data_IF_474090043706
#
_entry.id   IF_474090043706
#
_cell.length_a   1.000
_cell.length_b   1.000
_cell.length_c   1.000
_cell.angle_alpha   90.00
_cell.angle_beta   90.00
_cell.angle_gamma   90.00
#
_symmetry.space_group_name_H-M   'P 1'
#
loop_
_entity.id
_entity.type
_entity.pdbx_description
1 polymer ?
#
# COMPACT_ATOMS: atom_id res chain seq x y z
N UNK A 1 13.30 -29.54 -22.55
CA UNK A 1 13.94 -28.12 -22.18
C UNK A 1 13.70 -28.24 -20.68
N UNK A 2 14.27 -28.08 -19.70
CA UNK A 2 14.28 -27.85 -18.21
C UNK A 2 13.33 -26.74 -18.19
N UNK A 3 12.04 -26.55 -18.16
CA UNK A 3 10.92 -25.03 -17.23
C UNK A 3 12.27 -24.92 -16.27
N UNK A 4 12.24 -23.53 -16.52
CA UNK A 4 13.15 -22.62 -15.76
C UNK A 4 12.11 -21.95 -14.66
N UNK A 5 11.47 -22.82 -13.73
CA UNK A 5 10.78 -22.42 -12.53
C UNK A 5 11.67 -20.56 -12.36
N UNK A 6 10.53 -19.95 -12.21
CA UNK A 6 10.79 -18.26 -11.96
C UNK A 6 10.48 -18.38 -10.46
N UNK A 7 11.51 -18.59 -9.59
CA UNK A 7 11.74 -18.26 -8.67
C UNK A 7 10.82 -16.85 -7.76
N UNK A 8 10.02 -16.82 -6.75
CA UNK A 8 9.81 -15.18 -6.42
C UNK A 8 10.77 -14.83 -5.98
N UNK A 9 10.37 -13.20 -6.18
CA UNK A 9 11.21 -12.07 -5.63
C UNK A 9 11.35 -12.46 -4.08
N UNK A 10 12.22 -12.73 -3.03
CA UNK A 10 12.50 -13.11 -2.10
C UNK A 10 12.20 -11.12 -1.40
N UNK A 11 11.61 -10.91 -0.04
CA UNK A 11 11.81 -10.14 0.50
C UNK A 11 12.83 -9.67 1.34
N UNK A 12 13.37 -8.41 1.48
CA UNK A 12 14.60 -8.59 2.50
C UNK A 12 14.26 -8.88 3.73
N UNK A 13 15.58 -9.91 4.37
CA UNK A 13 15.30 -9.96 5.87
C UNK A 13 14.91 -8.93 6.48
N UNK A 14 15.06 -7.61 6.45
CA UNK A 14 14.27 -6.03 7.64
C UNK A 14 12.91 -6.24 7.32
N UNK A 15 12.74 -6.56 6.26
CA UNK A 15 10.76 -6.35 5.68
C UNK A 15 9.96 -7.51 6.62
N UNK A 16 10.71 -8.68 6.33
CA UNK A 16 10.29 -10.00 6.73
C UNK A 16 10.31 -10.28 8.26
N UNK A 17 11.35 -9.41 9.02
CA UNK A 17 11.38 -8.45 10.66
C UNK A 17 10.52 -7.92 10.89
N UNK A 18 10.41 -6.80 10.26
CA UNK A 18 8.92 -5.60 10.52
C UNK A 18 8.04 -6.62 10.45
N UNK A 19 7.34 -7.29 9.65
CA UNK A 19 6.16 -8.01 9.18
C UNK A 19 5.63 -8.89 10.48
N UNK A 20 6.70 -9.87 10.64
CA UNK A 20 6.66 -10.59 11.74
C UNK A 20 6.38 -9.91 13.41
N UNK A 21 7.34 -8.88 13.20
CA UNK A 21 7.17 -8.05 14.64
C UNK A 21 5.79 -7.52 14.90
N UNK A 22 5.44 -6.87 13.97
CA UNK A 22 3.97 -6.25 13.59
C UNK A 22 3.03 -7.41 14.08
N UNK A 23 3.15 -8.45 13.18
CA UNK A 23 1.80 -9.33 13.24
C UNK A 23 1.97 -9.86 14.52
N UNK A 24 3.00 -9.86 15.16
CA UNK A 24 3.41 -10.59 17.20
C UNK A 24 2.31 -9.31 17.73
N UNK A 25 2.99 -7.81 17.76
CA UNK A 25 2.46 -6.83 18.27
C UNK A 25 0.81 -6.78 17.74
N UNK A 26 0.63 -6.85 16.80
CA UNK A 26 -1.30 -6.72 16.64
C UNK A 26 -1.98 -7.89 17.26
N UNK A 27 -1.53 -9.47 16.99
CA UNK A 27 -2.17 -10.27 17.95
C UNK A 27 -2.19 -10.32 19.09
N UNK A 28 -0.95 -9.40 19.87
CA UNK A 28 -0.96 -9.20 21.42
C UNK A 28 -2.22 -8.39 21.84
N UNK A 29 -1.81 -7.27 20.80
CA UNK A 29 -3.18 -6.05 20.82
C UNK A 29 -4.61 -6.51 21.34
N UNK A 30 -4.74 -7.22 20.13
CA UNK A 30 -6.07 -8.03 19.96
C UNK A 30 -6.40 -8.53 21.16
N UNK A 31 -5.38 -9.81 21.60
CA UNK A 31 -5.89 -10.69 22.80
C UNK A 31 -6.31 -9.65 24.21
N UNK A 32 -5.16 -8.68 24.39
CA UNK A 32 -5.17 -7.60 24.79
C UNK A 32 -6.93 -6.68 25.24
N UNK A 33 -6.78 -6.12 23.52
CA UNK A 33 -7.97 -6.24 23.57
C UNK A 33 -10.00 -6.57 23.58
N UNK A 34 -9.74 -7.72 23.77
CA UNK A 34 -10.66 -9.03 24.06
C UNK A 34 -10.49 -9.17 26.07
N UNK A 35 -9.18 -9.30 26.37
CA UNK A 35 -9.06 -9.54 27.59
C UNK A 35 -9.07 -8.57 28.62
N UNK A 36 -8.72 -7.18 28.07
CA UNK A 36 -8.41 -6.09 29.05
C UNK A 36 -8.99 -5.33 28.80
N UNK A 37 -8.83 -4.31 27.72
CA UNK A 37 -9.10 -2.88 27.03
C UNK A 37 -10.80 -3.02 27.22
N UNK A 38 -11.24 -4.38 26.49
CA UNK A 38 -12.96 -4.34 26.39
C UNK A 38 -13.54 -4.28 24.95
N UNK A 39 -13.19 -4.65 24.31
CA UNK A 39 -13.79 -4.96 23.22
C UNK A 39 -14.97 -5.40 23.15
N UNK A 40 -15.72 -4.89 22.39
CA UNK A 40 -17.26 -5.12 22.74
C UNK A 40 -17.58 -6.55 21.48
N UNK A 41 -17.05 -7.25 20.56
CA UNK A 41 -16.96 -8.08 19.23
C UNK A 41 -16.74 -9.41 19.67
N UNK A 42 -18.04 -10.35 19.66
CA UNK A 42 -18.10 -11.61 20.22
C UNK A 42 -16.29 -12.22 19.50
N UNK A 43 -16.06 -13.20 20.77
CA UNK A 43 -14.76 -13.69 20.55
C UNK A 43 -13.99 -14.64 19.88
N UNK A 44 -15.33 -15.20 18.64
CA UNK A 44 -14.98 -15.68 17.66
C UNK A 44 -14.63 -14.76 16.14
N UNK A 45 -15.26 -13.32 16.50
CA UNK A 45 -14.29 -12.82 15.21
C UNK A 45 -13.39 -12.48 14.73
N UNK A 46 -12.13 -12.43 15.96
CA UNK A 46 -10.71 -12.27 15.79
C UNK A 46 -9.92 -14.18 14.53
N UNK A 47 -10.96 -15.32 15.17
CA UNK A 47 -10.75 -16.28 14.21
C UNK A 47 -11.09 -16.26 12.86
N UNK A 48 -12.39 -15.69 12.53
CA UNK A 48 -13.58 -15.47 11.58
C UNK A 48 -12.30 -14.49 10.65
N UNK A 49 -11.46 -13.80 11.07
CA UNK A 49 -11.39 -12.79 10.53
C UNK A 49 -10.12 -13.19 9.65
N UNK A 50 -9.04 -13.85 10.67
CA UNK A 50 -7.66 -14.74 10.36
C UNK A 50 -7.83 -15.73 8.99
N UNK A 51 -9.14 -16.61 9.69
CA UNK A 51 -9.13 -17.24 8.67
C UNK A 51 -9.86 -16.86 7.36
N UNK A 52 -10.78 -16.29 7.10
CA UNK A 52 -10.97 -15.32 5.83
C UNK A 52 -9.85 -14.67 5.08
N UNK A 53 -8.89 -14.04 6.36
CA UNK A 53 -8.13 -13.91 4.67
C UNK A 53 -6.76 -14.43 5.09
N UNK A 54 -6.32 -15.80 5.60
CA UNK A 54 -6.07 -16.72 4.96
C UNK A 54 -6.25 -17.10 3.69
N UNK A 55 -7.43 -17.74 3.70
CA UNK A 55 -8.30 -18.32 2.69
C UNK A 55 -8.09 -18.09 1.41
N UNK A 56 -8.68 -16.23 1.47
CA UNK A 56 -8.36 -15.54 0.38
C UNK A 56 -7.11 -15.17 -0.31
N UNK A 57 -5.79 -14.92 0.72
CA UNK A 57 -4.90 -14.56 0.35
C UNK A 57 -4.01 -15.80 -0.39
N UNK A 58 -4.07 -17.11 0.66
CA UNK A 58 -3.40 -18.48 0.07
C UNK A 58 -4.82 -18.59 -1.61
N UNK A 59 -5.67 -18.69 -1.77
CA UNK A 59 -6.66 -18.81 -2.79
C UNK A 59 -5.99 -17.62 -3.92
N UNK A 60 -5.73 -16.27 -3.77
CA UNK A 60 -5.46 -15.21 -4.68
C UNK A 60 -4.35 -15.71 -5.65
N UNK A 61 -2.96 -16.40 -4.30
CA UNK A 61 -1.82 -16.52 -4.95
C UNK A 61 -1.92 -17.55 -5.21
N UNK A 62 -2.75 -19.06 -5.60
CA UNK A 62 -2.69 -20.32 -6.24
C UNK A 62 -2.99 -19.75 -7.69
N UNK A 63 -4.51 -19.06 -7.33
CA UNK A 63 -4.55 -18.40 -9.16
C UNK A 63 -3.91 -17.43 -9.59
N UNK A 64 -2.94 -16.58 -9.06
CA UNK A 64 -1.89 -15.79 -9.51
C UNK A 64 -0.57 -16.51 -9.86
N UNK A 65 -0.33 -17.56 -9.09
CA UNK A 65 0.73 -18.73 -9.50
C UNK A 65 0.53 -19.15 -10.75
N UNK A 66 -0.58 -19.80 -11.01
CA UNK A 66 -0.99 -20.58 -12.00
C UNK A 66 -0.93 -19.84 -13.14
N UNK A 67 -1.77 -18.00 -12.96
CA UNK A 67 -1.85 -17.25 -14.77
C UNK A 67 -0.46 -17.19 -14.68
N UNK A 68 0.69 -16.97 -13.95
CA UNK A 68 1.84 -16.58 -14.12
C UNK A 68 2.72 -17.40 -14.28
N UNK A 69 2.68 -18.97 -14.53
CA UNK A 69 3.63 -19.79 -14.36
C UNK A 69 4.71 -19.92 -13.52
N UNK A 70 4.24 -19.63 -12.29
CA UNK A 70 5.20 -19.21 -10.89
C UNK A 70 4.85 -21.04 -10.17
N UNK A 71 5.74 -21.00 -9.01
CA UNK A 71 5.44 -21.45 -8.19
C UNK A 71 4.94 -20.86 -7.17
N UNK A 72 4.11 -21.14 -6.38
CA UNK A 72 3.05 -20.25 -4.99
C UNK A 72 4.61 -20.13 -4.05
N UNK A 73 4.24 -18.46 -3.36
CA UNK A 73 5.41 -18.32 -2.61
C UNK A 73 5.08 -18.82 -1.37
N UNK A 74 4.09 -19.48 -0.49
CA UNK A 74 4.23 -20.19 0.52
C UNK A 74 4.63 -21.47 0.34
N UNK A 75 5.35 -22.17 -0.73
CA UNK A 75 5.55 -23.52 -0.96
C UNK A 75 7.35 -23.45 -1.17
N UNK A 76 7.84 -21.81 -1.35
CA UNK A 76 9.59 -21.72 -0.56
C UNK A 76 9.33 -22.07 1.06
N UNK A 77 10.54 -22.90 1.63
CA UNK A 77 11.40 -22.77 2.65
C UNK A 77 10.04 -23.86 3.61
N UNK A 78 9.72 -24.40 3.21
CA UNK A 78 8.55 -25.13 4.09
C UNK A 78 7.75 -24.35 4.65
N UNK A 79 7.42 -24.83 5.98
CA UNK A 79 6.63 -23.92 7.06
C UNK A 79 6.71 -23.10 7.21
N UNK A 80 7.92 -22.68 7.42
CA UNK A 80 8.66 -21.08 7.66
C UNK A 80 8.50 -20.20 6.46
N UNK A 81 7.90 -20.55 4.80
CA UNK A 81 8.04 -19.87 4.03
C UNK A 81 6.61 -19.14 4.12
N UNK A 82 5.14 -20.35 4.21
CA UNK A 82 4.09 -20.26 4.79
C UNK A 82 3.97 -19.37 5.57
N UNK A 83 4.35 -19.38 6.82
CA UNK A 83 4.26 -18.06 7.93
C UNK A 83 4.61 -17.27 7.73
N UNK A 84 5.88 -16.81 6.89
CA UNK A 84 5.95 -15.65 6.09
C UNK A 84 5.15 -14.90 5.08
N UNK A 85 4.31 -15.71 4.37
CA UNK A 85 3.73 -15.71 3.40
C UNK A 85 2.32 -15.11 3.87
N UNK A 86 2.12 -15.13 5.14
CA UNK A 86 0.66 -15.09 5.54
C UNK A 86 0.32 -13.57 6.60
N UNK A 87 2.06 -13.56 7.12
CA UNK A 87 2.49 -12.09 8.06
C UNK A 87 1.18 -10.93 7.91
N UNK A 88 1.33 -10.41 6.08
CA UNK A 88 0.76 -9.46 6.18
C UNK A 88 -1.00 -9.37 5.89
N UNK A 89 -1.23 -10.40 5.20
CA UNK A 89 -2.77 -11.02 5.49
C UNK A 89 -3.11 -11.12 6.98
N UNK A 90 -2.77 -11.51 8.15
CA UNK A 90 -2.98 -11.72 8.84
C UNK A 90 -3.16 -10.48 10.19
N UNK A 91 -2.19 -9.35 9.95
CA UNK A 91 -1.76 -7.92 9.72
C UNK A 91 -3.31 -7.22 9.39
N UNK A 92 -3.66 -7.71 8.25
CA UNK A 92 -4.65 -6.69 7.82
C UNK A 92 -6.11 -7.44 8.01
N UNK A 93 -6.07 -8.52 8.77
CA UNK A 93 -7.37 -8.93 9.30
C UNK A 93 -7.83 -8.49 10.62
N UNK A 94 -6.61 -9.31 11.22
CA UNK A 94 -6.46 -8.49 12.87
C UNK A 94 -6.74 -6.57 13.11
N UNK A 95 -6.36 -6.29 12.07
CA UNK A 95 -6.78 -4.48 12.00
C UNK A 95 -7.89 -4.54 11.89
N UNK A 96 -8.60 -4.95 10.96
CA UNK A 96 -9.91 -5.00 9.81
C UNK A 96 -10.65 -5.11 11.62
N UNK A 97 -10.60 -6.68 11.65
CA UNK A 97 -11.48 -6.81 13.30
C UNK A 97 -11.66 -5.50 14.51
N UNK A 98 -10.16 -5.16 14.75
CA UNK A 98 -10.25 -3.92 15.63
C UNK A 98 -10.96 -2.66 14.84
N UNK A 99 -10.28 -2.82 14.07
CA UNK A 99 -10.44 -1.16 13.97
C UNK A 99 -12.24 -0.48 13.55
N UNK A 100 -13.00 -1.72 12.68
CA UNK A 100 -14.46 -1.59 12.61
C UNK A 100 -15.25 -2.03 13.54
N UNK A 101 -16.21 -1.18 13.50
CA UNK A 101 -17.66 -1.84 14.26
C UNK A 101 -18.53 -1.57 13.71
N UNK A 102 -18.98 -3.20 13.84
CA UNK A 102 -20.04 -3.65 12.77
C UNK A 102 -21.20 -4.19 12.97
N UNK A 103 -21.21 -3.55 14.42
CA UNK A 103 -22.52 -4.30 15.33
C UNK A 103 -22.40 -5.88 15.46
N UNK A 104 -23.62 -6.83 15.51
CA UNK A 104 -23.72 -8.45 14.84
C UNK A 104 -23.22 -8.40 14.16
N UNK A 105 -23.18 -7.37 12.95
CA UNK A 105 -23.08 -7.96 11.47
C UNK A 105 -21.42 -8.75 11.17
N UNK A 106 -21.21 -10.10 11.41
CA UNK A 106 -20.18 -10.40 10.90
C UNK A 106 -19.85 -10.00 8.85
N UNK A 107 -20.99 -10.07 8.29
CA UNK A 107 -20.29 -10.27 7.19
C UNK A 107 -19.86 -8.69 6.72
N UNK A 108 -20.19 -7.83 7.06
CA UNK A 108 -18.89 -6.81 6.48
C UNK A 108 -17.67 -6.69 7.00
N UNK A 109 -17.25 -7.52 7.73
CA UNK A 109 -16.03 -7.60 8.35
C UNK A 109 -15.63 -8.34 7.64
N UNK A 110 -16.19 -9.74 6.98
CA UNK A 110 -15.94 -10.73 6.20
C UNK A 110 -15.59 -9.99 4.61
N UNK A 111 -16.30 -9.06 4.11
CA UNK A 111 -16.42 -8.11 2.83
C UNK A 111 -15.26 -7.46 3.28
N UNK A 112 -15.41 -6.59 3.91
CA UNK A 112 -13.99 -5.62 4.23
C UNK A 112 -12.48 -6.16 4.08
N UNK A 113 -12.21 -7.66 4.61
CA UNK A 113 -11.11 -8.07 4.63
C UNK A 113 -11.15 -8.60 2.96
N UNK A 114 -12.19 -9.25 2.52
CA UNK A 114 -11.82 -9.40 1.25
C UNK A 114 -11.42 -8.28 0.11
N UNK A 115 -12.06 -7.40 0.39
CA UNK A 115 -11.45 -5.89 -0.76
C UNK A 115 -10.58 -5.59 -0.10
N UNK A 116 -9.73 -5.66 1.56
CA UNK A 116 -8.45 -5.37 1.82
C UNK A 116 -7.49 -6.12 0.77
N UNK A 117 -7.61 -7.60 0.95
CA UNK A 117 -6.49 -8.47 0.52
C UNK A 117 -6.63 -8.80 -0.95
N UNK A 118 -8.08 -8.26 -1.51
CA UNK A 118 -8.04 -8.45 -3.05
C UNK A 118 -7.51 -7.18 -3.84
N UNK A 119 -7.80 -6.56 -3.40
CA UNK A 119 -6.94 -4.75 -3.40
C UNK A 119 -5.27 -5.16 -3.60
N UNK A 120 -4.53 -5.49 -2.94
CA UNK A 120 -3.36 -5.98 -3.12
C UNK A 120 -2.98 -7.02 -4.28
N UNK A 121 -4.10 -7.25 -4.74
CA UNK A 121 -3.94 -8.24 -6.26
C UNK A 121 -4.06 -7.68 -7.09
N UNK A 122 -5.19 -6.71 -7.14
CA UNK A 122 -5.95 -5.83 -7.90
C UNK A 122 -5.01 -4.74 -8.34
N UNK A 123 -5.25 -4.04 -7.17
CA UNK A 123 -4.73 -2.46 -7.51
C UNK A 123 -3.38 -2.74 -7.21
N UNK A 124 -2.67 -2.59 -8.23
CA UNK A 124 -1.02 -2.69 -8.25
C UNK A 124 -0.52 -1.11 -9.51
N UNK A 125 0.47 -0.78 -9.56
CA UNK A 125 1.00 0.57 -9.98
C UNK A 125 2.42 -0.05 -10.12
N UNK A 126 3.43 0.50 -11.34
CA UNK A 126 4.49 0.36 -12.12
C UNK A 126 5.51 1.38 -11.24
N UNK A 127 6.38 0.39 -10.15
CA UNK A 127 7.17 1.44 -9.09
C UNK A 127 8.37 0.87 -9.53
N UNK A 128 9.76 1.26 -9.97
CA UNK A 128 10.58 1.21 -10.05
C UNK A 128 10.90 0.00 -10.96
N UNK A 129 10.03 -0.52 -11.95
CA UNK A 129 9.84 -1.08 -13.05
C UNK A 129 9.47 -2.29 -12.43
N UNK A 130 9.06 -3.06 -11.41
CA UNK A 130 8.26 -3.54 -10.50
C UNK A 130 6.58 -3.13 -10.26
N UNK A 131 5.64 -4.48 -10.51
CA UNK A 131 4.53 -4.14 -9.80
C UNK A 131 4.19 -3.94 -8.44
N UNK A 132 3.78 -3.59 -7.91
CA UNK A 132 3.62 -3.01 -5.94
C UNK A 132 2.12 -2.58 -6.14
N UNK A 133 1.51 -3.11 -5.13
CA UNK A 133 0.26 -2.09 -4.57
C UNK A 133 0.70 -1.10 -3.81
N UNK A 134 -0.08 0.00 -4.33
CA UNK A 134 -0.50 1.20 -3.84
C UNK A 134 -1.10 1.48 -2.85
N UNK A 135 -2.09 0.98 -2.71
CA UNK A 135 -3.54 1.26 -1.55
C UNK A 135 -3.03 -0.04 -0.53
N UNK A 136 -2.96 0.87 0.78
CA UNK A 136 -2.81 0.80 2.23
C UNK A 136 -4.19 -0.66 2.44
N UNK A 137 -4.06 -1.88 2.59
CA UNK A 137 -5.26 -2.80 2.81
C UNK A 137 -6.00 -2.60 3.60
N UNK A 138 -5.92 -2.12 4.95
CA UNK A 138 -6.82 -2.33 5.82
C UNK A 138 -7.73 -1.30 5.52
N UNK A 139 -6.99 0.32 5.73
CA UNK A 139 -7.41 1.54 5.53
C UNK A 139 -7.98 1.59 4.32
N UNK A 140 -7.63 0.65 2.48
CA UNK A 140 -8.96 0.53 2.11
C UNK A 140 -10.15 -0.25 2.09
N UNK A 141 -9.78 -1.11 2.70
CA UNK A 141 -11.14 -2.34 3.38
C UNK A 141 -12.08 -1.29 4.44
N UNK A 142 -11.61 -0.75 5.43
CA UNK A 142 -11.99 0.49 6.10
C UNK A 142 -13.05 1.17 5.17
N UNK A 143 -12.23 1.97 4.26
CA UNK A 143 -13.33 2.89 3.88
C UNK A 143 -14.23 2.33 2.75
N UNK A 144 -14.17 1.20 2.15
CA UNK A 144 -14.95 0.98 1.72
C UNK A 144 -16.33 0.06 2.34
N UNK A 145 -15.80 -0.60 3.35
CA UNK A 145 -17.29 -0.45 4.64
C UNK A 145 -17.71 0.21 4.87
N UNK A 146 -17.30 1.79 5.24
CA UNK A 146 -18.13 3.46 5.51
C UNK A 146 -18.72 3.61 4.65
N UNK A 147 -18.11 3.08 3.30
CA UNK A 147 -18.87 3.44 1.69
C UNK A 147 -20.11 3.14 1.85
N UNK A 148 -19.89 1.20 1.69
CA UNK A 148 -21.22 0.68 1.00
C UNK A 148 -22.14 0.27 2.50
N UNK A 149 -21.60 -0.22 3.43
CA UNK A 149 -22.33 0.38 4.85
C UNK A 149 -22.35 1.61 5.79
N UNK A 150 -23.56 2.10 5.46
CA UNK A 150 -23.68 3.87 5.93
C UNK A 150 -23.78 3.60 8.07
N UNK A 151 -24.61 2.64 8.21
CA UNK A 151 -24.20 2.05 9.49
C UNK A 151 -23.41 1.09 10.28
N UNK A 152 -22.43 1.20 9.40
CA UNK A 152 -20.94 0.85 10.05
C UNK A 152 -20.22 1.98 10.39
N UNK A 153 -19.61 1.32 11.60
CA UNK A 153 -18.31 2.61 11.89
C UNK A 153 -16.81 1.96 12.27
N UNK A 154 -16.19 2.89 12.71
CA UNK A 154 -14.92 2.96 13.02
C UNK A 154 -15.12 2.18 14.69
N UNK A 155 -14.53 1.60 15.33
CA UNK A 155 -14.31 1.25 16.71
C UNK A 155 -14.01 2.32 17.57
N UNK A 156 -15.04 2.89 18.40
CA UNK A 156 -15.05 3.83 19.13
C UNK A 156 -13.44 3.82 19.99
N UNK A 157 -13.11 5.16 20.29
CA UNK A 157 -12.02 5.21 21.52
C UNK A 157 -12.26 4.36 22.90
N UNK A 158 -12.76 4.23 22.99
CA UNK A 158 -13.38 3.64 24.70
C UNK A 158 -12.64 2.43 24.11
N UNK A 159 -12.94 1.90 23.36
CA UNK A 159 -12.85 0.20 23.12
C UNK A 159 -11.82 -0.18 23.81
N UNK A 160 -10.69 0.62 23.57
CA UNK A 160 -9.12 0.38 24.12
C UNK A 160 -8.74 1.12 24.86
N UNK A 161 -9.71 1.26 26.07
CA UNK A 161 -9.80 1.99 27.34
C UNK A 161 -10.47 1.28 28.30
N UNK A 162 -11.77 0.97 27.96
CA UNK A 162 -12.92 0.82 28.48
C UNK A 162 -13.02 0.05 30.45
N UNK A 163 -11.96 -0.74 30.53
CA UNK A 163 -11.86 -1.08 31.63
C UNK A 163 -10.19 -1.18 32.54
N UNK A 164 -9.51 0.09 31.52
CA UNK A 164 -8.47 0.34 32.64
C UNK A 164 -8.61 2.19 32.93
N UNK A 165 -8.01 2.35 33.84
CA UNK A 165 -8.05 3.61 34.47
C UNK A 165 -6.88 4.22 35.13
N UNK A 166 -7.06 5.53 35.28
CA UNK A 166 -5.79 6.14 36.11
C UNK A 166 -4.39 6.22 35.17
N UNK A 167 -3.09 5.93 35.93
CA UNK A 167 -2.42 6.36 35.33
C UNK A 167 -1.90 5.05 33.85
N UNK A 168 -2.75 3.93 33.92
CA UNK A 168 -2.53 3.04 32.98
C UNK A 168 -2.83 3.27 31.93
N UNK A 169 -3.66 3.99 31.91
CA UNK A 169 -4.63 4.29 29.89
C UNK A 169 -3.37 5.05 29.41
N UNK A 170 -2.40 5.79 29.80
CA UNK A 170 -1.61 6.44 29.26
C UNK A 170 -0.06 5.09 28.79
N UNK A 171 -0.26 4.30 29.36
CA UNK A 171 1.22 3.20 29.85
C UNK A 171 0.91 3.04 27.94
N UNK A 172 -0.96 2.45 27.94
CA UNK A 172 -1.12 2.14 26.63
C UNK A 172 -0.91 2.54 25.10
N UNK A 173 -0.70 3.98 24.93
CA UNK A 173 -0.48 4.87 23.95
C UNK A 173 1.35 5.06 24.30
N UNK A 174 1.89 4.98 25.16
CA UNK A 174 3.17 4.77 24.93
C UNK A 174 3.92 3.91 24.91
N UNK A 175 3.25 3.16 25.50
CA UNK A 175 3.65 0.88 24.65
C UNK A 175 3.73 1.04 23.49
N UNK A 176 2.40 1.74 22.88
CA UNK A 176 2.26 1.44 21.04
C UNK A 176 3.29 3.05 20.27
N UNK A 177 3.66 3.76 21.06
CA UNK A 177 4.45 4.87 20.75
C UNK A 177 5.74 4.28 20.51
N UNK A 178 6.24 3.61 21.65
CA UNK A 178 7.86 2.99 21.57
C UNK A 178 7.78 1.82 20.59
N UNK A 179 7.16 1.28 20.91
CA UNK A 179 6.81 -0.09 19.73
C UNK A 179 7.01 0.36 18.48
N UNK A 180 5.60 1.10 18.21
CA UNK A 180 6.01 1.98 17.10
C UNK A 180 7.07 2.45 16.46
N UNK A 181 7.32 3.77 16.85
CA UNK A 181 8.66 4.22 16.95
C UNK A 181 9.95 3.38 16.46
N UNK A 182 10.03 2.28 17.64
CA UNK A 182 11.63 1.29 17.33
C UNK A 182 10.84 0.92 15.76
N UNK A 183 9.91 0.72 15.95
CA UNK A 183 9.65 -0.52 14.29
C UNK A 183 9.81 0.40 12.95
N UNK A 184 9.17 2.02 13.26
CA UNK A 184 9.55 3.07 12.25
C UNK A 184 11.07 3.55 11.94
N UNK A 185 11.78 3.47 13.02
CA UNK A 185 12.96 4.74 13.34
C UNK A 185 14.03 3.21 12.90
N UNK A 186 14.18 2.13 12.66
CA UNK A 186 14.69 0.93 12.93
C UNK A 186 14.53 -0.05 11.83
N UNK A 187 13.71 -0.43 11.42
CA UNK A 187 12.94 -1.28 10.16
C UNK A 187 12.69 -1.14 9.12
N UNK A 188 11.52 0.30 8.86
CA UNK A 188 10.27 0.91 8.03
C UNK A 188 10.95 1.95 7.49
N UNK A 189 11.73 2.38 8.30
CA UNK A 189 12.36 3.95 8.20
C UNK A 189 11.49 5.24 7.56
N UNK A 190 10.57 5.34 8.41
CA UNK A 190 9.17 5.93 8.17
C UNK A 190 8.72 7.53 9.22
N UNK A 191 10.25 7.96 10.25
CA UNK A 191 9.83 8.98 10.91
C UNK A 191 9.70 10.27 10.43
N UNK A 192 10.20 10.62 8.89
CA UNK A 192 9.81 11.42 8.28
C UNK A 192 8.39 11.41 7.95
N UNK A 193 7.67 10.80 7.12
CA UNK A 193 6.15 10.26 7.82
C UNK A 193 5.82 10.67 8.65
N UNK A 194 6.15 9.94 10.21
CA UNK A 194 5.39 10.34 11.38
C UNK A 194 5.39 11.98 11.14
N UNK A 195 6.72 12.33 10.97
CA UNK A 195 6.57 14.10 11.68
C UNK A 195 5.39 14.68 10.66
N UNK A 196 6.09 14.46 9.34
CA UNK A 196 5.03 15.36 8.37
C UNK A 196 3.07 15.18 8.39
N UNK A 197 2.81 14.12 9.02
CA UNK A 197 1.67 13.62 9.25
C UNK A 197 0.69 14.39 10.31
N UNK A 198 1.87 14.18 11.59
CA UNK A 198 1.57 14.99 13.30
C UNK A 198 1.92 16.25 13.09
N UNK A 199 2.82 16.98 12.76
CA UNK A 199 2.97 18.52 12.34
C UNK A 199 1.55 19.44 11.33
N UNK A 200 1.49 18.54 10.25
CA UNK A 200 0.63 19.04 9.59
C UNK A 200 -0.71 18.37 10.14
N UNK A 201 -1.28 17.30 10.90
CA UNK A 201 -2.05 17.23 11.52
C UNK A 201 -3.03 18.52 12.54
N UNK A 202 -1.56 19.04 13.28
CA UNK A 202 -1.19 19.68 14.22
C UNK A 202 -1.84 21.09 13.85
N UNK A 203 -1.39 21.78 12.83
CA UNK A 203 -1.47 22.98 12.01
C UNK A 203 -2.83 23.17 11.19
N UNK A 204 -3.36 21.99 10.77
CA UNK A 204 -4.96 22.33 10.31
C UNK A 204 -5.89 21.96 11.37
N UNK A 205 -5.45 21.10 12.47
CA UNK A 205 -6.62 21.44 13.63
C UNK A 205 -6.68 22.87 14.12
N UNK A 206 -5.52 23.12 14.41
CA UNK A 206 -5.70 24.75 14.77
C UNK A 206 -6.15 25.84 13.54
N UNK A 207 -5.98 25.53 12.04
CA UNK A 207 -6.23 26.03 11.41
C UNK A 207 -7.69 25.99 11.12
N UNK A 208 -8.41 25.13 11.17
CA UNK A 208 -9.79 24.49 10.99
C UNK A 208 -10.93 25.35 12.66
N UNK A 209 -10.11 24.92 13.56
CA UNK A 209 -10.51 25.74 14.71
C UNK A 209 -10.80 27.66 14.94
N UNK A 210 -9.96 27.89 13.70
CA UNK A 210 -10.27 29.33 13.60
C UNK A 210 -10.64 29.64 12.43
N UNK A 211 -11.12 28.61 11.28
CA UNK A 211 -11.48 29.63 10.20
C UNK A 211 -13.33 28.78 10.54
N UNK A 212 -13.59 27.48 10.72
CA UNK A 212 -14.49 26.86 10.68
C UNK A 212 -15.45 26.58 12.54
N UNK A 213 -14.41 27.56 13.31
CA UNK A 213 -14.69 27.66 14.50
C UNK A 213 -14.83 26.06 15.65
N UNK A 214 -14.14 25.23 15.39
CA UNK A 214 -14.09 24.06 15.28
C UNK A 214 -13.13 24.41 16.78
N UNK A 215 -14.04 23.32 17.83
CA UNK A 215 -13.33 23.13 19.35
C UNK A 215 -11.62 22.51 19.04
N UNK A 216 -10.77 23.72 18.77
CA UNK A 216 -8.99 23.41 18.99
C UNK A 216 -8.90 22.63 19.66
N UNK A 217 -8.93 22.26 20.92
CA UNK A 217 -8.54 21.69 22.03
C UNK A 217 -9.38 19.78 21.61
N UNK A 218 -10.56 19.74 21.25
CA UNK A 218 -11.42 18.62 21.07
C UNK A 218 -10.70 18.05 19.69
N UNK A 219 -10.19 18.77 18.94
CA UNK A 219 -9.31 18.52 17.42
C UNK A 219 -8.15 17.95 17.90
N UNK A 220 -7.64 18.52 18.99
CA UNK A 220 -5.89 17.87 19.04
C UNK A 220 -6.63 16.86 20.32
N UNK A 221 -7.25 16.67 21.01
CA UNK A 221 -7.73 15.32 21.56
C UNK A 221 -6.89 14.18 20.84
N UNK A 222 -7.68 13.93 19.75
CA UNK A 222 -7.99 12.74 18.90
C UNK A 222 -6.25 12.45 18.62
N UNK A 223 -5.22 13.25 19.30
CA UNK A 223 -3.98 12.60 18.93
C UNK A 223 -3.44 11.93 19.82
N UNK A 224 -3.94 11.91 21.37
CA UNK A 224 -3.87 11.31 22.36
C UNK A 224 -4.37 10.11 22.53
N UNK A 225 -5.52 9.58 21.59
CA UNK A 225 -6.04 8.57 21.44
C UNK A 225 -5.33 7.61 20.72
N UNK A 226 -5.65 6.19 21.60
CA UNK A 226 -4.81 5.33 21.10
C UNK A 226 -5.48 4.50 19.52
N UNK A 227 -6.73 4.79 19.40
CA UNK A 227 -6.83 4.52 17.63
C UNK A 227 -5.60 5.42 16.81
N UNK A 228 -5.95 6.54 17.21
CA UNK A 228 -5.10 7.64 16.23
C UNK A 228 -3.29 7.51 16.52
N UNK A 229 -2.71 6.87 17.66
CA UNK A 229 -1.54 6.23 17.83
C UNK A 229 -1.63 5.04 17.20
N UNK A 230 -2.19 4.29 17.04
CA UNK A 230 -2.02 2.91 16.25
C UNK A 230 -2.28 3.18 14.48
N UNK A 231 -3.51 4.21 14.29
CA UNK A 231 -2.70 4.49 12.65
C UNK A 231 -1.44 5.42 12.85
N UNK A 232 -1.11 6.25 13.47
CA UNK A 232 0.22 7.14 12.98
C UNK A 232 1.15 5.73 13.17
N UNK A 233 1.42 5.12 13.93
CA UNK A 233 2.45 4.09 14.09
C UNK A 233 2.32 2.93 12.88
N UNK A 234 1.04 2.16 13.01
CA UNK A 234 1.19 1.12 12.13
C UNK A 234 -0.02 1.01 10.82
N UNK A 235 -0.46 2.30 10.59
CA UNK A 235 -1.15 2.31 9.54
C UNK A 235 -0.66 3.21 8.66
N UNK A 236 -0.56 4.19 8.64
CA UNK A 236 -0.10 5.83 7.53
C UNK A 236 1.69 5.33 7.14
N UNK A 237 1.99 4.21 8.06
CA UNK A 237 3.77 4.29 8.06
C UNK A 237 3.64 3.08 7.11
N UNK A 238 2.60 2.39 6.15
CA UNK A 238 2.76 1.26 6.03
C UNK A 238 3.98 0.85 4.81
N UNK A 239 5.09 0.56 4.70
CA UNK A 239 5.82 0.63 3.78
C UNK A 239 5.97 0.13 2.34
N UNK A 240 4.69 -0.68 2.17
CA UNK A 240 4.27 -1.04 1.10
C UNK A 240 3.80 -0.15 0.57
N UNK A 241 3.05 1.01 0.42
CA UNK A 241 2.06 2.03 -0.11
C UNK A 241 3.01 3.53 -0.24
N UNK A 242 3.83 3.52 1.47
CA UNK A 242 4.19 4.92 1.67
C UNK A 242 5.34 5.08 0.47
N UNK A 243 5.73 6.39 0.51
CA UNK A 243 6.99 7.16 -0.49
C UNK A 243 8.00 6.83 0.48
N UNK A 244 9.80 6.13 -0.13
CA UNK A 244 11.09 5.45 0.64
C UNK A 244 11.68 6.92 0.99
N UNK A 245 11.68 8.15 -0.08
CA UNK A 245 12.79 9.43 -0.15
C UNK A 245 11.83 10.56 1.05
N UNK A 246 12.95 10.77 2.13
CA UNK A 246 12.11 11.71 3.36
C UNK A 246 11.41 12.88 3.06
N UNK A 247 11.70 13.62 2.31
CA UNK A 247 10.73 14.90 1.27
C UNK A 247 9.54 14.63 1.21
N UNK A 248 9.55 13.20 0.02
CA UNK A 248 8.19 12.30 -0.15
C UNK A 248 7.47 12.23 0.72
N UNK A 249 8.17 11.70 1.98
CA UNK A 249 7.32 11.26 3.22
C UNK A 249 6.64 12.03 3.83
N UNK A 250 7.16 13.34 3.99
CA UNK A 250 6.69 14.58 4.66
C UNK A 250 5.78 14.73 3.71
N UNK A 251 5.58 14.95 2.50
CA UNK A 251 4.82 15.68 1.47
C UNK A 251 3.40 14.34 1.39
N UNK A 252 3.75 13.39 1.82
CA UNK A 252 2.42 12.17 2.06
C UNK A 252 2.04 11.71 3.07
N UNK A 253 2.79 12.32 4.32
CA UNK A 253 2.26 12.38 5.72
C UNK A 253 1.07 13.71 5.81
N UNK A 254 1.93 14.83 5.32
CA UNK A 254 1.06 16.56 4.96
C UNK A 254 -0.16 15.80 4.49
N UNK A 255 0.15 15.25 3.17
CA UNK A 255 -1.14 15.84 2.43
C UNK A 255 -2.56 14.25 2.83
N UNK A 256 -1.90 13.66 3.69
CA UNK A 256 -3.30 13.05 4.38
C UNK A 256 -4.01 13.86 5.36
N UNK A 257 -2.87 14.49 6.28
CA UNK A 257 -3.71 15.03 7.42
C UNK A 257 -4.26 16.32 6.66
N UNK A 258 -4.03 16.94 5.64
CA UNK A 258 -4.38 18.44 4.51
C UNK A 258 -6.25 17.62 4.10
N UNK A 259 -5.95 16.42 3.56
CA UNK A 259 -7.02 16.10 3.46
C UNK A 259 -8.17 15.06 4.06
N UNK A 260 -7.84 14.74 5.02
CA UNK A 260 -8.28 14.57 6.29
C UNK A 260 -9.24 15.62 6.78
N UNK A 261 -8.25 16.82 6.94
CA UNK A 261 -8.72 18.32 7.42
C UNK A 261 -10.19 18.41 6.73
N UNK A 262 -9.86 18.85 4.83
CA UNK A 262 -11.07 18.83 4.04
C UNK A 262 -12.17 17.85 4.12
N UNK A 263 -12.32 16.61 4.53
CA UNK A 263 -13.21 15.49 4.42
C UNK A 263 -14.45 16.23 5.95
N UNK A 264 -12.92 16.01 7.02
CA UNK A 264 -13.85 16.18 8.63
C UNK A 264 -14.53 18.11 8.50
N UNK A 265 -13.81 18.57 7.53
CA UNK A 265 -14.32 20.09 7.91
C UNK A 265 -15.62 20.02 6.87
N UNK A 266 -15.69 19.21 5.68
CA UNK A 266 -17.38 18.98 5.29
C UNK A 266 -18.18 18.03 5.97
N UNK A 267 -17.69 17.89 7.31
CA UNK A 267 -18.50 17.05 7.90
C UNK A 267 -18.68 15.83 8.03
N UNK A 268 -17.99 15.11 7.14
CA UNK A 268 -17.98 13.65 7.15
C UNK A 268 -17.24 12.70 8.05
N UNK A 269 -17.42 11.99 9.01
CA UNK A 269 -17.07 11.06 10.06
C UNK A 269 -15.83 10.37 9.56
N UNK A 270 -14.89 9.76 10.32
CA UNK A 270 -14.04 8.89 9.83
C UNK A 270 -12.96 9.22 8.77
N UNK A 271 -13.02 10.52 8.44
CA UNK A 271 -12.03 10.87 7.40
C UNK A 271 -10.52 10.38 7.49
N UNK A 272 -9.75 9.74 8.39
CA UNK A 272 -8.76 9.48 8.03
C UNK A 272 -8.45 8.41 7.10
N UNK A 273 -9.28 7.53 7.56
CA UNK A 273 -9.33 6.51 6.27
C UNK A 273 -9.41 6.30 5.32
N UNK A 274 -10.37 7.38 4.82
CA UNK A 274 -10.67 8.09 3.55
C UNK A 274 -9.75 8.62 2.48
N UNK A 275 -8.92 9.82 4.00
CA UNK A 275 -8.11 10.60 3.74
C UNK A 275 -6.94 9.56 3.20
N UNK A 276 -6.48 8.79 3.87
CA UNK A 276 -5.22 7.95 3.06
C UNK A 276 -6.03 6.96 2.04
N UNK A 277 -6.81 6.11 1.89
CA UNK A 277 -7.58 5.76 0.55
C UNK A 277 -7.28 6.90 -0.64
N UNK A 278 -7.54 7.92 -0.34
CA UNK A 278 -7.91 8.94 -1.46
C UNK A 278 -6.48 8.93 -1.76
N UNK A 279 -5.22 9.34 -0.84
CA UNK A 279 -3.79 10.18 -0.98
C UNK A 279 -3.16 8.48 -1.86
N UNK A 280 -3.10 7.55 -1.23
CA UNK A 280 -2.63 6.33 -1.92
C UNK A 280 -3.28 6.15 -3.18
N UNK A 281 -4.80 6.66 -3.75
CA UNK A 281 -5.07 6.34 -4.63
C UNK A 281 -4.50 7.42 -5.98
N UNK A 282 -4.25 8.35 -5.63
CA UNK A 282 -3.63 9.75 -6.39
C UNK A 282 -2.18 8.96 -6.47
N UNK A 283 -1.51 8.55 -5.38
CA UNK A 283 -0.19 8.05 -5.84
C UNK A 283 -0.07 7.15 -6.43
N UNK A 284 -1.02 6.37 -6.48
CA UNK A 284 -1.12 4.91 -7.55
C UNK A 284 -1.57 5.73 -8.81
N UNK A 285 -1.81 6.48 -9.05
CA UNK A 285 -2.67 7.05 -10.49
C UNK A 285 -1.30 7.94 -11.02
N UNK A 286 -0.47 8.55 -9.81
CA UNK A 286 0.68 9.24 -10.53
C UNK A 286 1.58 8.38 -10.92
N UNK A 287 1.90 7.27 -10.73
CA UNK A 287 2.85 6.16 -10.77
C UNK A 287 2.49 5.79 -12.37
N UNK A 288 1.00 5.40 -12.49
CA UNK A 288 0.65 5.20 -13.71
C UNK A 288 0.62 5.95 -15.25
N UNK A 289 0.11 7.33 -14.25
CA UNK A 289 0.25 8.47 -15.30
C UNK A 289 2.18 8.33 -15.91
N UNK A 290 2.85 8.63 -15.11
CA UNK A 290 4.31 8.56 -15.15
C UNK A 290 4.89 7.54 -16.20
N UNK A 291 3.79 5.80 -15.80
CA UNK A 291 4.60 5.12 -16.51
C UNK A 291 3.95 5.19 -18.17
N UNK A 292 2.97 5.72 -18.10
CA UNK A 292 2.22 6.20 -19.71
C UNK A 292 3.23 6.95 -20.46
N UNK A 293 3.41 7.99 -19.49
CA UNK A 293 4.51 9.44 -20.31
C UNK A 293 5.57 8.66 -21.03
N UNK A 294 6.11 8.24 -20.08
CA UNK A 294 7.80 7.28 -19.90
C UNK A 294 7.50 6.47 -21.32
N UNK A 295 6.56 5.51 -21.53
CA UNK A 295 6.55 4.55 -22.29
C UNK A 295 6.02 5.42 -23.96
N UNK A 296 5.38 6.59 -23.83
CA UNK A 296 4.98 7.38 -24.67
C UNK A 296 6.33 7.81 -25.51
N UNK A 297 7.06 8.29 -24.58
CA UNK A 297 8.29 9.02 -24.83
C UNK A 297 9.49 8.17 -25.47
N UNK A 298 9.65 6.88 -24.75
CA UNK A 298 10.74 5.95 -25.24
C UNK A 298 9.88 5.26 -26.65
N UNK A 299 8.81 5.25 -26.78
CA UNK A 299 8.12 4.96 -28.68
C UNK A 299 8.14 6.18 -29.51
N UNK A 300 7.98 7.51 -28.90
CA UNK A 300 9.05 8.52 -29.68
C UNK A 300 10.15 8.42 -30.12
N UNK A 301 10.98 8.52 -29.32
CA UNK A 301 12.33 8.27 -29.19
C UNK A 301 12.36 7.30 -30.40
N UNK A 302 12.41 6.06 -30.28
CA UNK A 302 12.29 4.44 -31.23
C UNK A 302 12.07 4.93 -32.62
N UNK A 303 10.81 5.72 -32.78
CA UNK A 303 10.21 6.25 -34.15
C UNK A 303 11.37 7.37 -34.80
N UNK A 304 11.71 8.17 -33.98
CA UNK A 304 12.53 9.14 -34.35
C UNK A 304 14.20 8.61 -34.98
N UNK A 305 14.66 7.18 -34.40
CA UNK A 305 16.16 6.58 -34.33
C UNK A 305 15.91 5.74 -35.77
N UNK A 306 14.75 5.48 -36.12
CA UNK A 306 14.77 4.32 -37.20
C UNK A 306 15.30 5.51 -38.43
N UNK A 307 16.49 4.69 -39.05
CA UNK A 307 16.96 5.68 -39.93
C UNK A 307 15.91 5.89 -41.35
N UNK A 308 15.95 6.54 -42.00
CA UNK A 308 15.34 7.25 -43.17
C UNK A 308 15.91 6.00 -44.03
N UNK A 309 15.23 5.06 -45.10
CA UNK A 309 16.18 4.15 -45.69
C UNK A 309 16.61 5.15 -46.61
N UNK A 310 17.84 4.70 -47.52
CA UNK A 310 18.58 5.36 -48.07
C UNK A 310 17.68 5.30 -49.28
N UNK A 311 17.00 6.13 -50.22
CA UNK A 311 16.47 6.55 -51.72
C UNK A 311 17.12 5.37 -52.16
N UNK A 312 15.82 4.12 -53.36
CA UNK A 312 16.06 3.70 -54.04
C UNK A 312 17.05 4.18 -54.77
N UNK A 313 18.85 3.96 -54.97
CA UNK A 313 19.12 4.39 -56.01
C UNK A 313 18.61 4.40 -57.55
N UNK A 314 18.04 5.39 -57.73
CA UNK A 314 18.00 5.71 -59.61
C UNK A 314 18.90 4.93 -60.65
N UNK A 315 18.93 3.49 -60.83
CA UNK A 315 19.06 2.75 -62.06
C UNK A 315 19.05 3.72 -63.03
N UNK A 316 20.34 4.56 -63.55
CA UNK A 316 20.30 4.80 -64.90
C UNK A 316 19.99 3.85 -66.05
N UNK A 317 19.06 3.80 -66.74
CA UNK A 317 18.72 3.09 -68.06
C UNK A 317 19.82 2.45 -68.78
N UNK A 318 20.68 1.58 -68.75
CA UNK A 318 21.41 1.31 -69.48
C UNK A 318 21.16 1.41 -70.66
N UNK A 319 21.83 1.87 -71.74
CA UNK A 319 20.46 1.82 -73.40
C UNK A 319 21.44 0.31 -74.14
N UNK A 320 20.31 -0.05 -74.86
CA UNK A 320 20.35 -1.12 -75.74
C UNK A 320 21.12 -0.51 -77.15
N UNK A 321 22.56 -0.25 -77.44
CA UNK A 321 23.10 0.02 -78.07
C UNK A 321 24.36 -0.98 -78.62
N UNK A 322 24.26 -2.37 -78.90
CA UNK A 322 25.13 -3.23 -79.05
C UNK A 322 26.01 -2.00 -80.22
N UNK A 323 27.27 -2.37 -80.38
CA UNK A 323 28.79 -2.31 -80.76
C UNK A 323 29.86 -2.83 -80.68
N UNK A 324 29.84 -4.30 -80.55
CA UNK A 324 31.35 -4.77 -80.48
C UNK A 324 32.30 -4.14 -81.15
N UNK A 325 33.39 -3.43 -80.42
CA UNK A 325 34.86 -3.19 -81.41
C UNK A 325 35.57 -4.30 -80.38
N UNK A 326 36.19 -4.88 -81.21
CA UNK A 326 37.57 -5.70 -81.15
C UNK A 326 38.75 -5.30 -81.33
N UNK A 327 39.31 -5.01 -80.49
CA UNK A 327 40.78 -5.30 -81.06
C UNK A 327 41.53 -4.17 -80.78
N UNK A 328 42.95 -3.63 -79.70
CA UNK A 328 44.17 -4.35 -80.22
C UNK A 328 44.86 -4.26 -78.62
N UNK A 329 45.98 -5.14 -78.68
CA UNK A 329 47.35 -4.92 -77.77
C UNK A 329 47.96 -3.98 -78.36
N UNK A 330 48.56 -3.34 -76.92
CA UNK A 330 49.75 -3.19 -76.93
C UNK A 330 50.48 -3.27 -75.49
N UNK A 331 51.95 -3.63 -75.48
CA UNK A 331 52.63 -4.35 -74.80
C UNK A 331 53.21 -3.14 -74.11
N UNK A 332 53.64 -3.20 -72.31
CA UNK A 332 54.88 -2.47 -71.62
C UNK A 332 55.29 -0.99 -71.55
N UNK A 333 55.61 -0.63 -70.55
CA UNK A 333 56.45 -0.55 -69.52
C UNK A 333 56.39 -0.50 -67.99
#
# INVERSE_FOLDING_TARGET
MAEKTITPPRHDPKVTMALRNFAISITVFNILGFTIFGFEQAWTWPFIAILTGYTIEIGLEIIGARAERRTPRFRGNGVRGMVEFLYPAHITSLALNMLIYVNDRLLPMIFGIAVAIGAKWVLRAPVRGRLRHYMNPSNFGIAVILLVFPWASVAPPYHFTEHVGGPVDWIIPAVIILGGTMINGMLTGRMFLILGWLTAFALQAIIRGVILDTSIPAALAMMTGVAFVLFTNYMVTDPGTSPSRPAAQMIFGASVALLYALITGAGIAYGIFFATAIVCLIRGGFHWAVHFVNKAREQREAAAAVPVSPAPAIEVPTSPNGREHSGKEVVTA
#
